data_IF_101418157035
#
_entry.id   IF_101418157035
#
_cell.length_a   1.000
_cell.length_b   1.000
_cell.length_c   1.000
_cell.angle_alpha   90.00
_cell.angle_beta   90.00
_cell.angle_gamma   90.00
#
_symmetry.space_group_name_H-M   'P 1'
#
loop_
_entity.id
_entity.type
_entity.pdbx_description
1 polymer ?
#
# COMPACT_ATOMS: atom_id res chain seq x y z
N UNK A 1 29.81 18.59 2.03
CA UNK A 1 28.82 18.27 1.05
C UNK A 1 28.02 16.89 1.02
N UNK A 2 28.85 16.01 1.91
CA UNK A 2 27.56 14.82 2.17
C UNK A 2 26.57 15.48 3.03
N UNK A 3 27.03 16.22 4.35
CA UNK A 3 26.05 16.46 5.14
C UNK A 3 24.73 17.16 4.71
N UNK A 4 24.83 17.82 3.29
CA UNK A 4 23.32 18.37 2.37
C UNK A 4 22.99 17.33 1.83
N UNK A 5 23.23 15.83 1.69
CA UNK A 5 22.24 15.31 0.63
C UNK A 5 21.41 14.31 1.87
N UNK A 6 21.84 14.02 3.01
CA UNK A 6 21.01 13.25 4.23
C UNK A 6 20.31 14.65 4.39
N UNK A 7 20.26 15.76 4.80
CA UNK A 7 19.48 16.67 4.94
C UNK A 7 18.17 16.83 4.09
N UNK A 8 18.58 16.35 2.59
CA UNK A 8 17.59 16.18 1.56
C UNK A 8 16.48 15.32 1.94
N UNK A 9 17.20 13.84 2.13
CA UNK A 9 16.56 13.00 2.22
C UNK A 9 15.48 12.88 3.49
N UNK A 10 16.29 13.74 4.26
CA UNK A 10 15.44 13.47 5.76
C UNK A 10 14.08 14.16 5.73
N UNK A 11 14.18 15.47 4.75
CA UNK A 11 12.82 16.48 4.51
C UNK A 11 11.75 15.59 3.21
N UNK A 12 12.33 14.46 2.14
CA UNK A 12 11.64 14.12 1.70
C UNK A 12 11.08 12.89 2.22
N UNK A 13 11.41 12.59 3.60
CA UNK A 13 11.15 11.19 4.17
C UNK A 13 10.23 11.74 5.37
N UNK A 14 9.54 12.73 5.99
CA UNK A 14 9.43 13.24 6.77
C UNK A 14 8.26 13.46 6.63
N UNK A 15 8.12 14.29 5.28
CA UNK A 15 6.99 15.32 4.81
C UNK A 15 6.20 13.78 3.95
N UNK A 16 6.68 12.72 3.80
CA UNK A 16 5.69 11.86 3.22
C UNK A 16 5.56 10.43 4.05
N UNK A 17 6.19 10.18 5.30
CA UNK A 17 5.71 8.98 6.12
C UNK A 17 4.48 9.99 6.30
N UNK A 18 4.28 11.38 6.56
CA UNK A 18 3.01 11.70 7.08
C UNK A 18 2.04 11.54 6.02
N UNK A 19 2.01 11.63 4.56
CA UNK A 19 1.30 11.36 3.74
C UNK A 19 0.85 9.79 3.00
N UNK A 20 2.15 8.79 3.34
CA UNK A 20 1.47 8.20 3.15
C UNK A 20 0.56 6.74 3.82
N UNK A 21 0.70 7.33 5.24
CA UNK A 21 0.10 7.44 6.20
C UNK A 21 -1.75 7.93 6.49
N UNK A 22 -1.53 9.22 5.77
CA UNK A 22 -2.58 10.17 5.68
C UNK A 22 -3.80 9.36 5.18
N UNK A 23 -4.14 8.91 4.23
CA UNK A 23 -5.19 7.73 3.41
C UNK A 23 -5.92 7.03 4.56
N UNK A 24 -5.32 6.22 5.65
CA UNK A 24 -5.42 5.98 6.37
C UNK A 24 -5.59 5.84 7.44
N UNK A 25 -5.21 7.33 7.95
CA UNK A 25 -5.17 8.05 9.40
C UNK A 25 -6.48 8.39 9.33
N UNK A 26 -7.04 9.25 8.00
CA UNK A 26 -8.17 10.10 7.93
C UNK A 26 -9.54 9.88 7.98
N UNK A 27 -9.64 8.05 8.37
CA UNK A 27 -10.37 7.41 8.37
C UNK A 27 -10.63 6.98 10.08
N UNK A 28 -9.34 7.42 10.50
CA UNK A 28 -9.44 7.25 12.26
C UNK A 28 -9.05 8.21 13.13
N UNK A 29 -9.41 9.58 12.78
CA UNK A 29 -8.93 10.73 13.23
C UNK A 29 -9.68 12.02 12.50
N UNK A 30 -11.37 12.12 12.56
CA UNK A 30 -11.45 13.76 12.51
C UNK A 30 -12.14 14.22 13.89
N UNK A 31 -12.13 14.67 14.67
CA UNK A 31 -12.80 15.09 16.44
C UNK A 31 -12.16 16.78 16.09
N UNK A 32 -12.89 17.67 16.76
CA UNK A 32 -13.02 19.12 17.01
C UNK A 32 -12.28 19.59 16.03
N UNK A 33 -12.99 21.21 15.13
CA UNK A 33 -13.86 21.78 15.74
C UNK A 33 -13.63 23.00 15.11
N UNK A 34 -14.83 23.72 14.72
CA UNK A 34 -15.46 24.68 14.71
C UNK A 34 -15.08 26.36 13.96
N UNK A 35 -15.83 26.79 12.65
CA UNK A 35 -16.18 28.22 12.57
C UNK A 35 -16.66 29.25 13.88
N UNK A 36 -15.61 30.15 13.78
CA UNK A 36 -16.15 31.24 14.49
C UNK A 36 -15.37 32.46 13.29
N UNK A 37 -15.93 33.42 12.78
CA UNK A 37 -16.06 34.56 12.28
C UNK A 37 -16.21 35.38 13.75
N UNK A 38 -15.42 36.23 13.83
CA UNK A 38 -16.10 38.06 14.43
C UNK A 38 -14.94 38.58 14.60
N UNK A 39 -15.11 40.17 14.09
CA UNK A 39 -14.19 41.41 14.06
C UNK A 39 -13.47 41.89 15.75
N UNK A 40 -12.57 42.48 16.12
CA UNK A 40 -12.14 43.76 15.90
C UNK A 40 -10.54 44.46 16.00
N UNK A 41 -10.70 45.56 15.60
CA UNK A 41 -9.55 45.96 15.13
C UNK A 41 -8.57 46.91 16.47
N UNK A 42 -7.32 47.01 15.99
CA UNK A 42 -6.39 48.27 16.43
C UNK A 42 -5.45 47.88 17.37
N UNK A 43 -4.25 48.85 16.91
CA UNK A 43 -2.99 48.63 17.35
C UNK A 43 -2.16 47.73 18.02
N UNK A 44 -1.07 47.98 17.38
CA UNK A 44 0.27 48.22 17.67
C UNK A 44 1.76 48.05 16.88
N UNK A 45 1.96 48.87 15.75
CA UNK A 45 3.06 48.89 15.65
C UNK A 45 4.29 48.76 15.79
N UNK A 46 5.35 47.61 16.19
CA UNK A 46 6.26 47.01 16.78
C UNK A 46 7.16 46.75 15.30
N UNK A 47 7.82 47.57 14.66
CA UNK A 47 9.08 47.42 13.82
C UNK A 47 9.78 46.44 14.89
N UNK A 48 9.92 45.13 14.01
CA UNK A 48 10.69 44.06 13.75
C UNK A 48 11.45 43.96 13.22
N UNK A 49 11.84 44.37 12.82
CA UNK A 49 13.07 44.27 11.37
C UNK A 49 13.93 42.95 12.19
N UNK A 50 13.99 41.73 11.55
CA UNK A 50 14.63 40.50 11.66
C UNK A 50 14.43 39.59 10.70
N UNK A 51 15.73 39.34 9.82
CA UNK A 51 16.31 38.42 9.11
C UNK A 51 15.10 38.00 8.30
N UNK A 52 14.67 38.59 7.09
CA UNK A 52 13.93 38.11 6.11
C UNK A 52 14.69 37.11 4.85
N UNK A 53 15.94 36.78 5.15
CA UNK A 53 16.47 36.03 4.27
C UNK A 53 16.47 34.55 4.25
N UNK A 54 15.75 33.65 5.14
CA UNK A 54 15.56 32.44 4.74
C UNK A 54 14.32 31.73 4.56
N UNK A 55 13.13 32.75 4.36
CA UNK A 55 11.97 32.40 4.11
C UNK A 55 11.77 33.10 2.34
N UNK A 56 12.35 33.56 1.68
CA UNK A 56 12.86 33.79 0.23
C UNK A 56 12.88 32.29 -0.78
N UNK A 57 14.22 31.42 0.11
CA UNK A 57 14.63 30.50 -0.49
C UNK A 57 13.50 29.05 -0.13
N UNK A 58 12.95 28.96 0.81
CA UNK A 58 11.85 28.32 1.00
C UNK A 58 11.02 28.46 -0.10
N UNK A 59 9.95 29.41 -0.39
CA UNK A 59 9.07 30.01 -1.27
C UNK A 59 9.53 30.07 -2.99
N UNK A 60 10.81 29.62 -2.87
CA UNK A 60 11.74 29.44 -4.27
C UNK A 60 11.38 28.43 -4.75
N UNK A 61 12.06 26.95 -3.74
CA UNK A 61 11.88 25.34 -3.97
C UNK A 61 10.20 25.23 -4.44
N UNK A 62 9.45 25.75 -3.27
CA UNK A 62 8.25 25.25 -3.51
C UNK A 62 7.56 25.70 -4.98
N UNK A 63 7.93 26.56 -5.61
CA UNK A 63 7.49 27.38 -6.24
C UNK A 63 7.99 26.14 -7.96
N UNK A 64 9.61 25.94 -7.50
CA UNK A 64 9.92 25.64 -8.38
C UNK A 64 9.38 23.59 -8.52
N UNK A 65 9.25 23.34 -7.40
CA UNK A 65 8.53 21.55 -7.43
C UNK A 65 6.99 21.91 -8.09
N UNK A 66 6.97 23.33 -7.39
CA UNK A 66 5.25 23.31 -8.48
C UNK A 66 5.25 22.90 -9.74
N UNK A 67 6.05 23.58 -10.64
CA UNK A 67 6.71 23.89 -11.68
C UNK A 67 7.28 22.71 -12.41
N UNK A 68 8.12 21.97 -11.40
CA UNK A 68 8.24 20.26 -12.20
C UNK A 68 6.91 19.65 -12.00
N UNK A 69 5.99 19.65 -11.04
CA UNK A 69 4.89 18.91 -10.64
C UNK A 69 3.89 19.38 -11.82
N UNK A 70 3.66 20.57 -12.42
CA UNK A 70 3.19 20.98 -13.68
C UNK A 70 3.43 20.25 -15.22
N UNK A 71 4.87 20.39 -15.30
CA UNK A 71 5.85 19.71 -16.43
C UNK A 71 4.92 17.94 -16.50
N UNK A 72 5.24 17.52 -15.32
CA UNK A 72 5.02 16.28 -15.23
C UNK A 72 3.70 16.07 -15.44
N UNK A 73 2.81 16.68 -14.91
CA UNK A 73 1.63 16.52 -15.66
C UNK A 73 1.14 16.68 -16.87
N UNK A 74 1.43 17.82 -17.14
CA UNK A 74 1.55 17.84 -19.09
C UNK A 74 2.27 16.95 -19.89
N UNK A 75 3.35 16.19 -19.76
CA UNK A 75 4.29 14.86 -20.23
C UNK A 75 3.03 13.81 -20.22
N UNK A 76 2.74 13.65 -18.75
CA UNK A 76 2.06 12.51 -19.05
C UNK A 76 0.24 12.63 -19.69
N UNK A 77 -0.30 14.27 -19.27
CA UNK A 77 -1.15 14.44 -20.43
C UNK A 77 -1.12 13.67 -21.70
N UNK A 78 0.14 14.31 -22.29
CA UNK A 78 0.71 13.89 -23.67
C UNK A 78 1.01 12.54 -23.80
N UNK A 79 1.50 12.13 -22.93
CA UNK A 79 1.60 10.64 -23.01
C UNK A 79 0.31 9.43 -22.98
N UNK A 80 -0.46 9.50 -22.64
CA UNK A 80 -1.95 9.31 -22.26
C UNK A 80 -2.63 9.53 -23.83
N UNK A 81 -2.81 11.02 -23.98
CA UNK A 81 -3.60 11.28 -25.38
C UNK A 81 -2.79 10.83 -26.73
N UNK A 82 -1.32 10.72 -26.91
CA UNK A 82 -0.35 9.77 -27.56
C UNK A 82 -0.69 8.55 -27.85
N UNK A 83 -0.75 7.76 -26.76
CA UNK A 83 -0.86 6.32 -26.56
C UNK A 83 -2.46 6.13 -26.95
N UNK A 84 -3.42 6.90 -26.42
CA UNK A 84 -4.97 6.43 -26.47
C UNK A 84 -5.40 5.92 -28.05
N UNK A 85 -4.89 6.84 -29.15
CA UNK A 85 -5.55 5.69 -30.49
C UNK A 85 -5.04 4.66 -30.74
N UNK A 86 -3.65 3.98 -29.84
CA UNK A 86 -3.25 2.48 -30.51
C UNK A 86 -4.25 1.71 -29.34
N UNK A 87 -4.83 2.18 -28.33
CA UNK A 87 -5.59 1.19 -27.67
C UNK A 87 -7.56 0.91 -27.86
N UNK A 88 -7.49 2.09 -28.44
CA UNK A 88 -9.30 2.76 -28.42
C UNK A 88 -9.73 2.38 -30.01
N UNK A 89 -8.77 2.62 -30.88
CA UNK A 89 -9.28 2.56 -32.67
C UNK A 89 -8.56 1.09 -32.71
N UNK A 90 -8.95 -0.51 -33.02
CA UNK A 90 -8.66 -1.36 -33.12
C UNK A 90 -8.19 -1.63 -34.95
N UNK A 91 -7.61 -0.83 -35.58
CA UNK A 91 -7.05 -0.97 -36.80
C UNK A 91 -5.49 -1.50 -36.76
N UNK A 92 -4.76 -1.84 -35.95
CA UNK A 92 -3.91 -2.94 -35.64
C UNK A 92 -3.78 -3.23 -34.29
N UNK A 93 -3.33 -4.59 -33.82
CA UNK A 93 -3.53 -5.39 -32.56
C UNK A 93 -2.09 -4.77 -31.35
N UNK A 94 -2.65 -3.57 -30.61
CA UNK A 94 -2.37 -2.99 -29.68
C UNK A 94 -1.45 -3.15 -28.99
N UNK A 95 -1.41 -5.13 -29.14
CA UNK A 95 -0.48 -5.76 -28.48
C UNK A 95 1.32 -5.46 -28.24
N UNK A 96 1.48 -5.65 -29.43
CA UNK A 96 2.43 -5.14 -30.05
C UNK A 96 3.62 -3.42 -29.44
N UNK A 97 2.45 -2.63 -29.14
CA UNK A 97 2.87 -1.15 -28.15
C UNK A 97 3.02 -1.73 -26.71
N UNK A 98 1.72 -2.31 -26.50
CA UNK A 98 1.60 -3.43 -24.73
C UNK A 98 2.97 -3.51 -24.58
N UNK A 99 3.68 -4.51 -25.19
CA UNK A 99 4.12 -5.31 -25.32
C UNK A 99 5.83 -4.56 -25.07
N UNK A 100 5.93 -3.34 -25.80
CA UNK A 100 6.99 -2.37 -25.47
C UNK A 100 6.75 -1.48 -24.31
N UNK A 101 5.50 -0.82 -24.00
CA UNK A 101 5.18 -0.73 -22.51
C UNK A 101 5.78 -1.35 -21.38
N UNK A 102 5.59 -2.81 -21.45
CA UNK A 102 5.64 -4.34 -20.51
C UNK A 102 6.71 -4.18 -20.11
N UNK A 103 7.46 -3.92 -21.62
CA UNK A 103 9.21 -4.28 -21.52
C UNK A 103 9.87 -2.66 -21.41
N UNK A 104 9.63 -1.69 -20.89
CA UNK A 104 9.92 -0.62 -20.28
C UNK A 104 9.51 -0.50 -18.77
N UNK A 105 8.17 -1.11 -18.53
CA UNK A 105 7.60 -1.44 -17.18
C UNK A 105 9.10 -2.13 -16.30
N UNK A 106 9.47 -3.39 -16.88
CA UNK A 106 10.32 -4.15 -16.76
C UNK A 106 11.59 -3.54 -16.24
N UNK A 107 12.09 -3.02 -17.42
CA UNK A 107 13.48 -2.33 -17.33
C UNK A 107 13.96 -0.79 -16.71
N UNK A 108 12.81 -0.26 -16.76
CA UNK A 108 12.94 1.50 -16.29
C UNK A 108 12.47 1.61 -14.94
N UNK A 109 10.84 1.48 -15.17
CA UNK A 109 9.92 1.34 -13.74
C UNK A 109 9.81 0.44 -12.75
N UNK A 110 9.60 -0.46 -12.95
CA UNK A 110 10.02 -1.63 -11.69
C UNK A 110 11.88 -0.70 -10.80
N UNK A 111 12.67 -0.95 -11.56
CA UNK A 111 13.91 -0.36 -10.65
C UNK A 111 14.13 0.91 -10.35
N UNK A 112 12.91 1.63 -11.01
CA UNK A 112 13.26 2.98 -10.12
C UNK A 112 11.82 3.45 -8.99
N UNK A 113 12.47 2.54 -7.97
CA UNK A 113 11.79 2.75 -6.55
C UNK A 113 11.25 4.01 -6.61
N UNK A 114 9.59 3.97 -6.30
CA UNK A 114 9.40 5.28 -5.24
C UNK A 114 8.61 6.64 -6.62
N UNK A 115 8.97 5.80 -7.59
CA UNK A 115 8.44 6.42 -9.18
C UNK A 115 6.52 6.62 -8.79
N UNK A 116 5.76 7.60 -8.71
CA UNK A 116 4.47 7.82 -8.29
C UNK A 116 3.71 8.13 -9.53
N UNK A 117 3.48 8.57 -10.54
CA UNK A 117 2.56 9.03 -11.66
C UNK A 117 3.49 7.96 -12.90
N UNK A 118 4.77 7.50 -13.18
CA UNK A 118 4.56 7.28 -14.72
C UNK A 118 4.09 5.71 -14.77
N UNK A 119 4.11 4.87 -13.94
CA UNK A 119 3.39 3.59 -13.73
C UNK A 119 2.02 3.85 -14.69
N UNK A 120 1.38 4.51 -14.65
CA UNK A 120 -0.17 4.96 -14.39
C UNK A 120 -0.23 4.92 -15.75
N UNK A 121 0.45 5.06 -16.67
CA UNK A 121 -0.03 5.04 -18.01
C UNK A 121 -0.27 3.40 -18.42
N UNK A 122 1.16 2.56 -17.85
CA UNK A 122 0.41 1.02 -18.10
C UNK A 122 -0.93 0.97 -17.01
N UNK A 123 -1.26 1.47 -15.51
CA UNK A 123 -2.19 1.29 -15.09
C UNK A 123 -3.77 1.46 -16.26
N UNK A 124 -3.92 2.47 -16.59
CA UNK A 124 -4.53 2.56 -17.93
C UNK A 124 -5.05 1.67 -19.01
N UNK A 125 -3.56 1.69 -19.50
CA UNK A 125 -3.92 1.01 -20.85
C UNK A 125 -4.07 -0.55 -20.49
N UNK A 126 -3.34 -1.05 -19.54
CA UNK A 126 -3.82 -2.75 -18.89
C UNK A 126 -5.30 -2.97 -19.01
N UNK A 127 -5.96 -1.58 -18.53
CA UNK A 127 -7.12 -2.04 -18.38
C UNK A 127 -7.87 -1.86 -19.80
N UNK A 128 -7.72 -1.45 -20.57
CA UNK A 128 -7.95 -1.29 -22.11
C UNK A 128 -8.77 -2.85 -22.51
N UNK A 129 -8.23 -3.67 -22.33
CA UNK A 129 -8.46 -5.18 -22.51
C UNK A 129 -8.66 -6.01 -21.58
N UNK A 130 -9.15 -7.19 -20.96
CA UNK A 130 -9.32 -8.36 -20.30
C UNK A 130 -8.14 -9.05 -20.72
N UNK A 131 -7.29 -9.14 -21.85
CA UNK A 131 -6.54 -9.92 -22.47
C UNK A 131 -4.90 -8.87 -21.78
N UNK A 132 -4.77 -7.53 -21.31
CA UNK A 132 -3.67 -6.71 -21.21
C UNK A 132 -3.79 -6.77 -19.86
N UNK A 133 -4.74 -6.73 -18.91
CA UNK A 133 -4.79 -7.16 -17.57
C UNK A 133 -3.98 -8.44 -17.11
N UNK A 134 -4.35 -9.38 -18.29
CA UNK A 134 -3.86 -11.06 -17.51
C UNK A 134 -2.22 -10.58 -18.34
N UNK A 135 -2.13 -9.75 -19.35
CA UNK A 135 -0.66 -9.72 -19.74
C UNK A 135 0.32 -8.75 -18.52
N UNK A 136 -0.18 -7.95 -18.26
CA UNK A 136 0.36 -6.96 -17.04
C UNK A 136 0.53 -7.77 -15.82
N UNK A 137 -0.50 -8.35 -15.16
CA UNK A 137 -0.74 -8.99 -13.93
C UNK A 137 0.25 -10.29 -14.20
N UNK A 138 0.43 -11.17 -15.20
CA UNK A 138 0.81 -12.06 -14.89
C UNK A 138 2.68 -11.74 -15.56
N UNK A 139 2.74 -10.82 -16.10
CA UNK A 139 4.32 -10.31 -16.02
C UNK A 139 5.10 -9.76 -14.28
N UNK A 140 4.04 -8.98 -14.19
CA UNK A 140 4.28 -8.58 -12.45
C UNK A 140 4.48 -10.00 -11.37
N UNK A 141 3.83 -11.19 -11.50
CA UNK A 141 3.65 -12.23 -11.05
C UNK A 141 5.25 -12.95 -11.26
N UNK A 142 5.54 -12.87 -12.80
CA UNK A 142 6.42 -13.67 -13.33
C UNK A 142 7.91 -12.97 -12.35
N UNK A 143 7.59 -11.61 -12.41
CA UNK A 143 8.55 -10.77 -11.90
C UNK A 143 9.04 -10.76 -10.19
N UNK A 144 8.40 -11.40 -9.64
CA UNK A 144 7.86 -11.00 -8.17
C UNK A 144 8.25 -12.54 -7.56
N UNK A 145 7.74 -13.70 -8.54
CA UNK A 145 8.26 -15.10 -7.82
C UNK A 145 9.89 -15.46 -8.93
N UNK A 146 10.29 -14.73 -9.18
CA UNK A 146 11.32 -15.31 -10.08
C UNK A 146 12.95 -15.55 -9.56
N UNK A 147 13.52 -16.59 -9.26
CA UNK A 147 14.56 -16.47 -8.22
C UNK A 147 15.88 -15.95 -9.44
N UNK A 148 15.65 -16.02 -10.44
CA UNK A 148 16.88 -14.78 -11.14
C UNK A 148 16.75 -13.27 -10.76
N UNK A 149 15.81 -13.10 -10.55
CA UNK A 149 16.08 -11.50 -10.14
C UNK A 149 16.54 -11.17 -8.90
N UNK A 150 16.93 -10.17 -8.27
CA UNK A 150 17.02 -9.81 -7.39
C UNK A 150 15.61 -9.33 -6.24
N UNK A 151 16.32 -9.85 -4.93
CA UNK A 151 15.01 -10.03 -3.75
C UNK A 151 14.67 -8.42 -3.86
N UNK A 152 14.96 -7.49 -4.13
CA UNK A 152 14.35 -5.72 -3.75
C UNK A 152 13.80 -5.66 -5.51
N UNK A 153 13.78 -6.24 -6.81
CA UNK A 153 13.01 -6.46 -7.44
C UNK A 153 12.27 -7.00 -7.32
N UNK A 154 11.61 -8.67 -6.83
CA UNK A 154 11.01 -9.31 -6.66
C UNK A 154 9.84 -8.58 -5.58
N UNK A 155 10.12 -7.43 -4.75
CA UNK A 155 9.25 -7.14 -3.55
C UNK A 155 8.71 -6.22 -4.54
N UNK A 156 9.59 -5.40 -5.02
CA UNK A 156 9.22 -4.18 -6.12
C UNK A 156 7.68 -4.86 -6.69
N UNK A 157 8.15 -5.65 -7.40
CA UNK A 157 7.14 -6.18 -7.99
C UNK A 157 5.78 -6.73 -7.61
N UNK A 158 6.05 -7.49 -6.19
CA UNK A 158 4.74 -8.08 -5.93
C UNK A 158 4.10 -6.48 -5.15
N UNK A 159 4.46 -5.93 -4.69
CA UNK A 159 3.73 -4.05 -4.60
C UNK A 159 2.91 -4.25 -6.17
N UNK A 160 3.42 -3.96 -6.99
CA UNK A 160 2.61 -3.36 -8.19
C UNK A 160 1.68 -4.55 -8.39
N UNK A 161 1.72 -6.08 -8.12
CA UNK A 161 1.08 -6.65 -7.82
C UNK A 161 -0.11 -6.35 -7.18
N UNK A 162 0.32 -6.38 -6.05
CA UNK A 162 -0.67 -6.08 -4.61
C UNK A 162 -1.73 -4.60 -5.49
N UNK A 163 -0.73 -3.73 -5.49
CA UNK A 163 -1.38 -2.50 -6.00
C UNK A 163 -2.27 -2.35 -7.29
N UNK A 164 -2.10 -3.19 -7.87
CA UNK A 164 -3.16 -3.10 -9.61
C UNK A 164 -4.39 -3.63 -9.24
N UNK A 165 -4.36 -5.06 -8.57
CA UNK A 165 -5.45 -5.85 -8.00
C UNK A 165 -6.24 -5.45 -7.21
N UNK A 166 -5.72 -4.40 -6.29
CA UNK A 166 -6.46 -3.79 -5.35
C UNK A 166 -7.24 -2.50 -6.11
N UNK A 167 -6.40 -1.32 -7.08
CA UNK A 167 -7.40 -0.29 -7.47
C UNK A 167 -7.60 -0.80 -8.76
N UNK A 168 -7.51 -1.18 -9.86
CA UNK A 168 -7.95 -1.27 -10.98
C UNK A 168 -9.67 -1.38 -10.89
N UNK A 169 -10.44 -1.14 -11.07
CA UNK A 169 -11.51 -1.10 -11.43
C UNK A 169 -12.57 -2.08 -12.53
N UNK A 170 -11.90 -2.01 -13.62
CA UNK A 170 -12.25 -3.12 -14.81
C UNK A 170 -11.38 -4.40 -14.47
N UNK A 171 -11.62 -5.12 -13.61
CA UNK A 171 -10.81 -6.32 -13.47
C UNK A 171 -12.28 -6.92 -12.61
N UNK A 172 -12.46 -8.36 -13.34
CA UNK A 172 -13.53 -9.19 -13.01
C UNK A 172 -13.06 -9.82 -11.80
N UNK A 173 -14.17 -10.52 -11.09
CA UNK A 173 -14.09 -11.07 -9.80
C UNK A 173 -13.30 -12.39 -10.27
N UNK A 174 -13.34 -13.24 -11.38
CA UNK A 174 -12.72 -14.33 -11.81
C UNK A 174 -11.47 -13.82 -11.99
N UNK A 175 -10.57 -12.50 -12.16
CA UNK A 175 -9.32 -12.64 -12.62
C UNK A 175 -8.80 -11.96 -11.47
N UNK A 176 -9.39 -10.99 -9.91
CA UNK A 176 -9.16 -11.14 -8.66
C UNK A 176 -8.80 -12.17 -8.03
N UNK A 177 -9.75 -13.18 -8.27
CA UNK A 177 -9.94 -14.90 -7.45
C UNK A 177 -8.49 -15.20 -8.11
N UNK A 178 -8.74 -15.46 -9.60
CA UNK A 178 -7.58 -16.13 -10.26
C UNK A 178 -5.82 -16.10 -9.60
N UNK A 179 -5.76 -14.29 -9.73
CA UNK A 179 -4.22 -13.52 -8.96
C UNK A 179 -4.56 -14.18 -7.80
N UNK A 180 -5.55 -13.90 -6.69
CA UNK A 180 -4.79 -14.31 -5.09
C UNK A 180 -4.86 -15.53 -4.90
N UNK A 181 -5.48 -16.65 -6.01
CA UNK A 181 -5.06 -17.91 -6.04
C UNK A 181 -3.77 -18.20 -6.41
N UNK A 182 -3.12 -17.46 -7.17
CA UNK A 182 -1.95 -17.95 -8.06
C UNK A 182 -0.99 -17.47 -6.97
N UNK A 183 -0.85 -16.21 -6.78
CA UNK A 183 -0.15 -15.51 -5.61
C UNK A 183 -0.23 -17.03 -4.44
N UNK A 184 -1.19 -16.91 -4.20
CA UNK A 184 -1.19 -17.67 -2.84
C UNK A 184 -0.77 -18.80 -2.82
N UNK A 185 -0.77 -19.53 -3.90
CA UNK A 185 -0.22 -20.99 -4.47
C UNK A 185 1.66 -20.86 -4.46
N UNK A 186 1.84 -19.44 -4.90
CA UNK A 186 3.30 -19.26 -4.79
C UNK A 186 3.94 -19.29 -3.11
N UNK A 187 3.34 -18.58 -2.66
CA UNK A 187 3.70 -18.38 -1.00
C UNK A 187 3.69 -19.60 -0.48
N UNK A 188 2.58 -20.79 -0.25
CA UNK A 188 2.60 -21.82 0.16
C UNK A 188 3.49 -22.47 -0.45
N UNK A 189 3.85 -22.47 -1.33
CA UNK A 189 5.24 -23.26 -2.41
C UNK A 189 6.76 -22.99 -1.66
N UNK A 190 6.11 -21.65 -1.38
CA UNK A 190 7.53 -21.04 -0.41
C UNK A 190 8.00 -21.79 0.59
N UNK A 191 6.66 -21.75 1.47
CA UNK A 191 6.32 -22.04 3.01
C UNK A 191 6.94 -23.36 2.94
N UNK A 192 6.31 -24.42 2.45
CA UNK A 192 6.88 -25.72 1.89
C UNK A 192 8.58 -26.30 1.85
N UNK A 193 9.21 -24.94 1.12
CA UNK A 193 10.53 -25.71 0.61
C UNK A 193 11.25 -24.66 2.16
N UNK A 194 11.11 -23.51 2.76
CA UNK A 194 12.09 -22.91 3.15
C UNK A 194 11.75 -23.05 4.91
N UNK A 195 10.27 -23.74 5.13
CA UNK A 195 10.03 -24.03 6.79
C UNK A 195 10.75 -24.98 7.58
N UNK A 196 11.44 -25.46 6.97
CA UNK A 196 12.22 -27.01 7.60
C UNK A 196 12.92 -25.82 8.37
N UNK A 197 13.44 -24.77 7.67
CA UNK A 197 14.99 -24.14 8.14
C UNK A 197 14.56 -22.76 8.48
N UNK A 198 13.34 -22.05 8.90
CA UNK A 198 13.17 -21.57 9.41
C UNK A 198 12.87 -21.40 10.75
N UNK A 199 13.52 -20.79 11.80
CA UNK A 199 13.89 -20.13 12.87
C UNK A 199 13.25 -19.19 13.63
N UNK A 200 12.30 -18.35 12.50
CA UNK A 200 11.24 -16.93 13.25
C UNK A 200 11.59 -16.29 11.93
N UNK A 201 10.65 -14.70 12.13
CA UNK A 201 10.70 -13.60 11.21
C UNK A 201 12.13 -13.39 10.63
N UNK A 202 12.63 -13.05 9.43
CA UNK A 202 13.77 -12.58 8.79
C UNK A 202 13.50 -11.94 7.07
N UNK A 203 13.63 -10.89 7.68
CA UNK A 203 13.34 -9.98 6.33
C UNK A 203 14.34 -10.36 5.08
N UNK A 204 15.66 -10.28 6.05
CA UNK A 204 16.35 -10.62 4.79
C UNK A 204 16.52 -11.54 3.86
N UNK A 205 16.15 -12.64 4.64
CA UNK A 205 16.02 -13.96 4.07
C UNK A 205 14.84 -14.35 3.32
N UNK A 206 13.99 -13.98 4.24
CA UNK A 206 12.55 -14.51 3.38
C UNK A 206 11.82 -12.92 2.72
N UNK A 207 12.51 -11.48 2.54
CA UNK A 207 11.64 -10.16 2.46
C UNK A 207 10.72 -10.64 0.78
N UNK A 208 10.99 -11.54 -0.03
CA UNK A 208 9.91 -12.04 -0.92
C UNK A 208 8.57 -12.55 -0.54
N UNK A 209 9.19 -13.25 0.64
CA UNK A 209 7.79 -14.10 1.17
C UNK A 209 7.10 -12.66 2.02
N UNK A 210 7.26 -11.98 2.27
CA UNK A 210 6.94 -11.11 3.03
C UNK A 210 5.36 -10.07 2.18
N UNK A 211 6.54 -9.78 1.13
CA UNK A 211 6.44 -8.87 0.19
C UNK A 211 5.11 -9.01 -0.62
N UNK A 212 5.00 -10.55 -0.97
CA UNK A 212 3.77 -10.85 -1.28
C UNK A 212 2.87 -11.51 -0.65
N UNK A 213 2.93 -11.93 0.64
CA UNK A 213 2.11 -11.80 1.92
C UNK A 213 1.21 -10.33 2.18
N UNK A 214 2.42 -9.25 2.37
CA UNK A 214 1.14 -8.01 2.52
C UNK A 214 0.48 -7.29 0.81
N UNK A 215 1.15 -8.01 -0.08
CA UNK A 215 0.37 -7.73 -1.36
C UNK A 215 -1.10 -8.39 -1.13
N UNK A 216 -1.17 -10.14 -0.79
CA UNK A 216 -2.34 -10.28 -0.52
C UNK A 216 -3.07 -9.64 0.39
N UNK A 217 -2.49 -9.30 1.54
CA UNK A 217 -3.63 -9.11 2.99
C UNK A 217 -4.16 -7.56 2.36
N UNK A 218 -3.05 -6.61 1.28
CA UNK A 218 -3.95 -5.36 0.59
C UNK A 218 -4.73 -5.66 -0.46
N UNK A 219 -4.71 -6.50 -0.93
CA UNK A 219 -5.89 -7.02 -2.15
C UNK A 219 -7.08 -7.92 -1.51
N UNK A 220 -6.93 -8.55 -0.09
CA UNK A 220 -8.02 -8.36 0.58
C UNK A 220 -9.09 -7.37 1.17
N UNK A 221 -7.96 -6.50 1.85
CA UNK A 221 -9.08 -5.33 2.25
C UNK A 221 -9.68 -4.61 1.34
N UNK A 222 -9.28 -4.09 -0.01
CA UNK A 222 -10.03 -4.19 -1.16
C UNK A 222 -10.94 -4.33 -1.67
N UNK A 223 -10.69 -5.82 -1.73
CA UNK A 223 -11.56 -6.85 -2.97
C UNK A 223 -11.85 -7.79 -1.94
N UNK A 224 -12.15 -8.24 -0.62
CA UNK A 224 -12.66 -8.88 -0.25
C UNK A 224 -14.39 -9.56 -0.74
N UNK A 225 -15.07 -8.84 -1.79
CA UNK A 225 -16.15 -9.05 -1.97
C UNK A 225 -16.11 -9.73 -2.88
N UNK A 226 -14.94 -9.67 -4.04
CA UNK A 226 -14.94 -9.98 -4.92
C UNK A 226 -14.61 -11.81 -4.72
N UNK A 227 -14.15 -11.90 -3.11
CA UNK A 227 -13.99 -13.54 -2.72
C UNK A 227 -14.99 -14.30 -2.19
N UNK A 228 -15.56 -13.75 -2.26
CA UNK A 228 -17.15 -14.41 -1.42
C UNK A 228 -18.27 -14.81 -2.80
N UNK A 229 -19.15 -15.94 -2.98
CA UNK A 229 -19.94 -16.93 -3.64
C UNK A 229 -21.25 -16.26 -3.54
N UNK A 230 -21.35 -15.92 -4.57
CA UNK A 230 -22.77 -15.02 -4.39
C UNK A 230 -23.87 -15.95 -4.62
N UNK A 231 -24.79 -15.93 -4.15
CA UNK A 231 -26.08 -17.05 -3.69
C UNK A 231 -27.10 -16.49 -5.09
N UNK A 232 -27.55 -16.89 -5.56
CA UNK A 232 -28.56 -16.43 -6.69
C UNK A 232 -29.46 -15.59 -6.55
N UNK A 233 -30.21 -14.99 -4.88
CA UNK A 233 -30.70 -14.05 -4.66
C UNK A 233 -30.18 -13.04 -3.91
N UNK A 234 -28.76 -12.23 -3.89
CA UNK A 234 -27.38 -11.50 -3.18
C UNK A 234 -27.30 -9.92 -4.37
N UNK A 235 -28.41 -8.84 -3.60
CA UNK A 235 -28.10 -7.51 -4.03
C UNK A 235 -27.16 -7.63 -3.79
N UNK A 236 -26.02 -6.61 -4.73
CA UNK A 236 -24.52 -6.51 -4.49
C UNK A 236 -24.33 -5.31 -3.66
N UNK A 237 -25.53 -4.25 -3.19
CA UNK A 237 -25.09 -3.57 -2.49
C UNK A 237 -25.25 -3.11 -1.12
N UNK A 238 -26.07 -4.11 -0.19
CA UNK A 238 -26.14 -4.73 0.91
C UNK A 238 -25.08 -5.29 1.89
N UNK A 239 -23.88 -4.21 1.97
CA UNK A 239 -22.94 -4.42 3.19
C UNK A 239 -23.58 -5.50 4.30
N UNK A 240 -24.81 -4.78 4.84
CA UNK A 240 -25.09 -4.99 6.24
C UNK A 240 -25.11 -6.47 6.42
N UNK A 241 -25.69 -7.25 5.25
CA UNK A 241 -26.17 -8.69 5.35
C UNK A 241 -25.10 -9.36 5.15
N UNK A 242 -23.51 -9.25 4.81
CA UNK A 242 -22.31 -9.63 5.53
C UNK A 242 -22.45 -9.67 7.30
N UNK A 243 -22.91 -9.00 7.46
CA UNK A 243 -23.15 -8.97 9.54
C UNK A 243 -24.01 -9.85 9.63
N UNK A 244 -24.95 -10.80 8.63
CA UNK A 244 -25.85 -11.35 9.76
C UNK A 244 -25.31 -12.60 10.17
N UNK A 245 -26.02 -13.42 10.54
CA UNK A 245 -26.19 -14.98 11.66
C UNK A 245 -25.75 -15.39 9.98
N UNK A 246 -25.91 -15.46 8.99
CA UNK A 246 -25.75 -16.49 7.72
C UNK A 246 -24.64 -16.40 7.35
N UNK A 247 -24.05 -17.52 7.11
CA UNK A 247 -22.52 -17.83 6.70
C UNK A 247 -22.03 -17.06 5.67
N UNK A 248 -21.32 -16.71 5.71
CA UNK A 248 -20.87 -15.70 4.80
C UNK A 248 -19.89 -17.19 4.04
N UNK A 249 -20.21 -17.31 2.70
CA UNK A 249 -19.33 -18.47 2.10
C UNK A 249 -17.92 -18.15 0.64
N UNK A 250 -17.13 -18.39 1.15
CA UNK A 250 -16.15 -18.05 1.07
C UNK A 250 -15.16 -18.89 -0.33
N UNK A 251 -14.28 -18.62 -1.17
CA UNK A 251 -14.42 -19.62 -1.96
C UNK A 251 -13.49 -20.07 -1.75
N UNK A 252 -13.32 -21.48 -2.27
CA UNK A 252 -12.89 -22.88 -1.50
C UNK A 252 -11.06 -22.73 -1.64
N UNK A 253 -11.08 -22.88 -0.48
CA UNK A 253 -9.20 -22.64 -0.35
C UNK A 253 -8.55 -21.75 0.44
N UNK A 254 -9.33 -20.26 -0.18
CA UNK A 254 -8.73 -19.15 0.66
C UNK A 254 -8.61 -18.52 1.99
N UNK A 255 -9.51 -19.52 2.92
CA UNK A 255 -9.39 -19.37 4.41
C UNK A 255 -8.05 -20.62 4.69
N UNK A 256 -8.58 -21.44 4.14
CA UNK A 256 -7.20 -22.09 4.59
C UNK A 256 -5.83 -21.76 4.23
N UNK A 257 -5.79 -21.45 3.13
CA UNK A 257 -4.29 -21.00 2.26
C UNK A 257 -3.62 -19.51 2.90
N UNK A 258 -4.68 -18.56 3.88
CA UNK A 258 -4.38 -17.02 4.18
C UNK A 258 -3.90 -17.81 6.07
N UNK A 259 -4.88 -18.83 6.09
CA UNK A 259 -4.32 -19.34 7.88
C UNK A 259 -2.97 -20.09 7.87
N UNK A 260 -2.92 -20.84 6.52
CA UNK A 260 -1.20 -21.59 6.66
C UNK A 260 -0.44 -20.84 6.43
N UNK A 261 -0.41 -19.47 5.45
CA UNK A 261 0.54 -18.25 5.69
C UNK A 261 0.42 -17.54 6.80
N UNK A 262 -0.26 -17.29 7.37
CA UNK A 262 -0.32 -16.44 8.52
C UNK A 262 0.26 -17.13 9.59
N UNK A 263 0.02 -18.07 10.22
CA UNK A 263 0.14 -18.82 11.60
C UNK A 263 1.00 -19.72 11.33
N UNK A 264 2.11 -19.79 9.77
CA UNK A 264 3.88 -20.44 9.69
C UNK A 264 4.69 -19.71 10.40
N UNK A 265 5.65 -20.32 10.71
CA UNK A 265 6.58 -19.71 11.17
C UNK A 265 7.75 -18.44 10.90
N UNK A 266 7.16 -18.31 9.87
CA UNK A 266 7.40 -16.70 9.30
C UNK A 266 6.88 -15.59 9.73
N UNK A 267 5.62 -15.83 10.61
CA UNK A 267 4.71 -15.09 11.27
C UNK A 267 4.73 -13.30 10.39
N UNK A 268 4.16 -13.33 9.06
CA UNK A 268 4.31 -12.47 8.47
C UNK A 268 3.22 -11.21 9.15
N UNK A 269 2.40 -11.25 10.24
CA UNK A 269 1.36 -10.07 10.52
C UNK A 269 2.77 -9.49 11.65
N UNK A 270 4.14 -9.59 11.96
CA UNK A 270 5.11 -9.46 12.94
C UNK A 270 5.84 -8.21 12.25
N UNK A 271 5.87 -8.76 10.57
CA UNK A 271 6.87 -7.75 9.59
C UNK A 271 6.47 -6.88 8.14
N UNK A 272 5.00 -7.56 8.34
CA UNK A 272 4.34 -6.26 6.89
C UNK A 272 4.02 -5.09 7.82
N UNK A 273 3.42 -4.31 7.11
CA UNK A 273 3.47 -2.96 7.40
C UNK A 273 2.24 -3.02 8.80
N UNK A 274 2.49 -2.36 9.59
CA UNK A 274 1.37 -2.48 11.01
C UNK A 274 -0.52 -1.74 10.07
N UNK A 275 0.08 -0.68 9.28
CA UNK A 275 -1.11 0.43 9.01
C UNK A 275 -1.76 -1.16 7.97
N UNK A 276 -1.51 -2.18 6.98
CA UNK A 276 -1.90 -3.08 6.15
C UNK A 276 -2.31 -4.32 7.13
N UNK A 277 -1.72 -4.48 7.89
CA UNK A 277 -1.94 -5.78 9.37
C UNK A 277 -3.05 -5.32 9.91
N UNK A 278 -3.33 -3.82 10.61
CA UNK A 278 -4.61 -3.36 11.40
C UNK A 278 -5.66 -3.59 10.54
N UNK A 279 -5.55 -2.59 9.56
CA UNK A 279 -7.15 -3.23 8.50
C UNK A 279 -7.54 -4.16 8.01
N UNK A 280 -6.38 -5.40 7.99
CA UNK A 280 -6.88 -6.87 7.18
C UNK A 280 -7.09 -7.37 8.78
N UNK A 281 -6.91 -7.11 10.13
CA UNK A 281 -7.41 -7.74 11.22
C UNK A 281 -8.58 -7.08 11.73
N UNK A 282 -8.87 -5.81 11.13
CA UNK A 282 -10.32 -5.19 11.32
C UNK A 282 -11.27 -5.91 10.59
N UNK A 283 -10.80 -5.70 9.35
CA UNK A 283 -11.69 -6.39 8.05
C UNK A 283 -12.43 -8.00 8.42
N UNK A 284 -11.25 -8.61 8.73
CA UNK A 284 -11.11 -10.28 8.62
C UNK A 284 -11.84 -10.33 10.13
N UNK A 285 -11.50 -9.54 11.49
CA UNK A 285 -12.51 -10.19 12.17
C UNK A 285 -14.31 -9.77 12.01
N UNK A 286 -14.38 -8.46 11.27
CA UNK A 286 -15.10 -8.40 11.42
C UNK A 286 -16.87 -8.88 10.79
N UNK A 287 -15.65 -9.71 9.49
CA UNK A 287 -16.07 -10.67 8.19
C UNK A 287 -16.40 -11.87 9.00
N UNK A 288 -15.82 -11.99 10.05
CA UNK A 288 -15.53 -13.59 10.85
C UNK A 288 -14.80 -14.34 9.84
N UNK A 289 -13.93 -13.69 8.88
CA UNK A 289 -13.23 -14.63 8.09
C UNK A 289 -11.97 -15.28 9.31
N UNK A 290 -11.18 -14.55 10.05
CA UNK A 290 -9.85 -15.01 10.37
C UNK A 290 -10.03 -13.98 11.66
N UNK A 291 -9.68 -14.66 12.53
CA UNK A 291 -9.27 -14.02 13.96
C UNK A 291 -7.89 -13.86 14.50
N UNK A 292 -7.66 -13.72 14.09
CA UNK A 292 -5.87 -12.51 13.91
C UNK A 292 -5.19 -11.65 14.88
N UNK A 293 -6.42 -11.25 15.95
CA UNK A 293 -5.93 -10.06 16.94
C UNK A 293 -5.22 -10.56 18.20
N UNK A 294 -5.24 -11.61 18.31
CA UNK A 294 -4.52 -12.22 19.85
C UNK A 294 -3.02 -12.58 19.07
N UNK A 295 -2.75 -12.76 18.11
CA UNK A 295 -1.68 -13.06 16.87
C UNK A 295 -0.65 -11.93 17.02
N UNK A 296 -1.60 -10.87 16.94
CA UNK A 296 -0.76 -9.36 16.49
C UNK A 296 -0.56 -9.08 17.97
N UNK A 297 -1.37 -9.41 18.96
CA UNK A 297 -0.73 -9.08 20.39
C UNK A 297 0.19 -9.53 20.76
N UNK A 298 0.33 -11.01 20.80
CA UNK A 298 1.46 -12.07 21.22
C UNK A 298 2.55 -11.11 20.09
N UNK A 299 2.57 -10.64 19.02
CA UNK A 299 3.32 -10.22 18.53
C UNK A 299 4.47 -9.09 19.02
N UNK A 300 3.87 -8.05 19.31
CA UNK A 300 3.90 -6.96 20.18
C UNK A 300 5.25 -7.31 21.56
N UNK A 301 5.11 -8.58 21.84
CA UNK A 301 6.05 -9.10 22.69
C UNK A 301 7.33 -9.79 22.02
N UNK A 302 7.66 -10.27 20.76
CA UNK A 302 8.60 -10.79 19.83
C UNK A 302 9.15 -9.38 19.31
N UNK A 303 10.59 -9.60 19.97
CA UNK A 303 11.76 -8.61 19.30
C UNK A 303 12.11 -9.07 18.33
N UNK A 304 12.28 -8.67 17.15
CA UNK A 304 12.97 -8.80 16.43
C UNK A 304 14.29 -9.00 15.75
N UNK A 305 14.87 -10.01 16.90
CA UNK A 305 16.73 -9.79 16.77
C UNK A 305 17.29 -9.55 15.88
N UNK A 306 17.99 -8.54 15.61
CA UNK A 306 19.27 -7.81 14.72
C UNK A 306 20.00 -9.01 14.99
N UNK A 307 20.48 -9.98 15.03
CA UNK A 307 21.67 -10.89 15.16
C UNK A 307 22.51 -10.74 14.07
N UNK A 308 23.17 -9.24 14.15
CA UNK A 308 25.08 -9.03 13.81
C UNK A 308 25.37 -10.52 14.34
N UNK A 309 25.96 -10.97 13.05
CA UNK A 309 26.98 -12.26 13.24
C UNK A 309 28.12 -11.73 12.75
N UNK A 310 28.66 -10.56 14.08
CA UNK A 310 29.64 -10.14 14.38
C UNK A 310 30.52 -11.06 14.94
N UNK A 311 30.93 -12.03 14.42
CA UNK A 311 32.56 -12.62 14.94
C UNK A 311 33.71 -11.55 15.86
N UNK A 312 34.02 -11.72 17.13
CA UNK A 312 34.18 -11.44 18.15
C UNK A 312 34.19 -9.70 18.67
N UNK A 313 35.08 -10.30 20.01
CA UNK A 313 35.70 -9.28 21.01
C UNK A 313 33.94 -9.15 22.38
N UNK A 314 34.43 -9.87 23.56
CA UNK A 314 34.84 -9.59 25.05
C UNK A 314 34.08 -8.48 25.64
N UNK A 315 33.84 -7.37 25.13
CA UNK A 315 33.40 -6.31 26.00
C UNK A 315 32.25 -5.28 25.25
N UNK A 316 31.80 -5.83 25.40
CA UNK A 316 29.97 -5.07 25.83
C UNK A 316 29.36 -4.86 27.05
N UNK A 317 29.14 -3.58 28.13
CA UNK A 317 28.08 -4.20 28.91
C UNK A 317 26.57 -3.94 28.20
N UNK A 318 25.51 -4.68 28.83
CA UNK A 318 24.69 -5.11 28.47
C UNK A 318 23.95 -3.32 28.74
N UNK A 319 24.31 -2.47 27.55
CA UNK A 319 23.52 -1.07 27.91
C UNK A 319 21.67 -1.65 27.82
N UNK A 320 21.41 -1.39 28.63
CA UNK A 320 19.56 -1.62 29.35
C UNK A 320 18.83 -0.89 27.96
N UNK A 321 18.39 -1.59 26.53
CA UNK A 321 17.46 -1.30 26.23
C UNK A 321 16.52 -1.13 26.63
N UNK A 322 15.81 0.49 26.49
CA UNK A 322 14.49 0.63 26.85
C UNK A 322 13.81 0.08 25.50
N UNK A 323 12.46 -0.01 26.30
CA UNK A 323 11.09 -0.20 25.63
C UNK A 323 10.80 0.27 23.93
N UNK A 324 11.30 1.74 24.47
CA UNK A 324 11.48 2.96 23.40
C UNK A 324 12.69 2.82 22.34
N UNK A 325 14.27 2.42 22.57
CA UNK A 325 14.98 2.82 21.78
C UNK A 325 14.63 1.24 20.58
N UNK A 326 14.19 0.49 21.54
CA UNK A 326 14.23 -0.87 20.67
C UNK A 326 13.15 -0.92 19.62
N UNK A 327 11.85 0.06 20.41
CA UNK A 327 10.96 0.12 19.14
C UNK A 327 10.98 0.82 17.76
N UNK A 328 12.32 1.73 17.79
CA UNK A 328 12.93 2.34 16.62
C UNK A 328 13.41 1.74 15.68
N UNK A 329 14.38 0.67 16.74
CA UNK A 329 15.33 -0.38 15.96
C UNK A 329 13.95 -1.08 15.25
N UNK A 330 13.36 -1.46 15.77
CA UNK A 330 12.13 -2.42 15.09
C UNK A 330 11.68 -1.97 13.75
N UNK A 331 11.10 -0.23 13.52
CA UNK A 331 10.59 0.10 12.40
C UNK A 331 11.69 -0.54 11.55
N UNK A 332 12.47 -0.40 10.99
CA UNK A 332 13.52 -0.76 10.05
C UNK A 332 13.65 -1.96 9.86
N UNK A 333 12.64 -2.90 10.35
CA UNK A 333 12.62 -4.30 10.43
C UNK A 333 11.02 -4.35 9.43
N UNK A 334 10.28 -3.42 9.47
CA UNK A 334 9.10 -3.55 8.89
C UNK A 334 8.99 -3.18 7.82
N UNK A 335 7.65 -3.92 6.96
CA UNK A 335 7.59 -3.62 5.51
C UNK A 335 7.24 -1.89 5.62
N UNK A 336 7.91 -1.53 4.68
CA UNK A 336 6.76 0.28 4.56
C UNK A 336 5.80 -0.32 3.23
N UNK A 337 4.48 0.40 4.14
CA UNK A 337 3.43 0.21 2.86
C UNK A 337 4.03 0.79 2.05
N UNK A 338 4.22 0.36 1.34
CA UNK A 338 4.58 1.39 -0.11
C UNK A 338 3.68 0.60 -1.32
N UNK A 339 2.81 1.05 -1.86
CA UNK A 339 1.93 0.61 -3.33
C UNK A 339 1.67 1.73 -4.71
N UNK A 340 2.53 0.80 -5.46
CA UNK A 340 2.41 1.76 -6.62
C UNK A 340 1.62 2.45 -7.15
N UNK A 341 0.47 2.62 -7.05
CA UNK A 341 -0.87 2.61 -7.56
C UNK A 341 -1.36 3.58 -6.98
N UNK A 342 -0.88 4.20 -5.48
CA UNK A 342 -1.54 4.85 -4.22
C UNK A 342 -2.39 6.40 -5.38
N UNK A 343 -3.10 6.92 -4.48
CA UNK A 343 -4.33 7.89 -5.28
C UNK A 343 -3.53 8.70 -5.98
N UNK A 344 -3.89 8.91 -7.57
CA UNK A 344 -3.07 9.84 -8.63
C UNK A 344 -3.91 11.23 -8.38
N UNK A 345 -2.83 12.16 -7.86
CA UNK A 345 -2.92 13.92 -7.95
C UNK A 345 -2.77 14.46 -8.79
N UNK A 346 -2.25 14.07 -9.80
CA UNK A 346 -1.90 14.89 -10.82
C UNK A 346 -3.36 15.59 -11.51
N UNK A 347 -2.91 17.01 -11.30
CA UNK A 347 -4.73 17.70 -11.67
C UNK A 347 -5.32 17.52 -12.98
N UNK A 348 -4.03 17.49 -14.20
CA UNK A 348 -5.01 17.65 -15.44
C UNK A 348 -4.87 16.50 -15.99
N UNK A 349 -4.32 15.40 -16.07
CA UNK A 349 -3.58 13.92 -16.24
C UNK A 349 -4.43 13.09 -15.94
N UNK A 350 -5.64 13.62 -14.44
CA UNK A 350 -5.90 12.89 -13.16
C UNK A 350 -7.55 12.27 -14.21
N UNK A 351 -8.21 13.51 -15.30
CA UNK A 351 -8.86 12.39 -15.63
C UNK A 351 -8.87 11.40 -16.72
N UNK A 352 -7.95 10.72 -17.12
CA UNK A 352 -7.60 9.58 -17.50
C UNK A 352 -7.80 8.62 -16.91
N UNK A 353 -7.39 9.00 -15.43
CA UNK A 353 -7.51 7.53 -14.62
C UNK A 353 -8.99 7.03 -13.65
N UNK A 354 -9.79 8.75 -13.73
CA UNK A 354 -11.31 8.99 -12.95
C UNK A 354 -12.11 7.73 -13.89
N UNK A 355 -12.78 6.90 -12.94
CA UNK A 355 -13.62 5.96 -13.54
C UNK A 355 -12.91 4.61 -13.88
N UNK A 356 -11.39 4.54 -13.84
CA UNK A 356 -10.94 3.16 -13.90
C UNK A 356 -9.99 3.03 -12.48
N UNK A 357 -10.20 3.26 -11.47
CA UNK A 357 -9.51 3.46 -10.18
C UNK A 357 -10.85 3.73 -9.13
N UNK A 358 -10.33 2.52 -8.30
CA UNK A 358 -10.84 2.18 -7.13
C UNK A 358 -10.19 2.62 -5.69
N UNK A 359 -10.85 4.05 -5.37
CA UNK A 359 -10.72 4.71 -3.93
C UNK A 359 -10.98 4.05 -2.64
N UNK A 360 -10.12 3.74 -2.04
CA UNK A 360 -10.17 3.47 -0.32
C UNK A 360 -11.67 3.99 -0.04
N UNK A 361 -12.56 2.74 0.30
CA UNK A 361 -13.75 2.91 1.26
C UNK A 361 -13.60 2.75 2.62
N UNK A 362 -14.11 3.31 3.23
CA UNK A 362 -14.12 2.79 5.10
C UNK A 362 -15.33 1.60 5.13
N UNK A 363 -14.87 0.88 6.51
CA UNK A 363 -15.87 -0.26 6.43
C UNK A 363 -17.20 0.10 6.92
N UNK A 364 -18.41 0.01 5.91
CA UNK A 364 -19.86 0.25 6.61
C UNK A 364 -19.65 -0.25 7.62
N UNK A 365 -19.85 0.56 8.74
CA UNK A 365 -20.88 -0.61 9.82
C UNK A 365 -19.37 -0.86 11.22
N UNK A 366 -18.24 -0.65 10.71
CA UNK A 366 -17.18 -0.59 11.36
C UNK A 366 -16.34 0.94 11.64
N UNK A 367 -16.42 1.48 10.56
CA UNK A 367 -16.18 2.89 11.17
C UNK A 367 -17.00 3.83 11.44
N UNK A 368 -18.13 3.58 11.02
CA UNK A 368 -19.63 4.34 11.72
C UNK A 368 -19.32 4.21 12.81
N UNK A 369 -19.02 3.10 13.60
CA UNK A 369 -19.73 2.98 15.17
C UNK A 369 -18.27 3.98 15.81
N UNK A 370 -17.77 4.52 15.37
CA UNK A 370 -16.45 5.20 15.66
C UNK A 370 -16.99 7.47 15.13
N UNK A 371 -17.99 7.22 14.62
CA UNK A 371 -18.45 8.70 14.75
C UNK A 371 -19.91 8.62 15.76
N UNK A 372 -20.27 8.02 16.18
CA UNK A 372 -21.54 7.96 17.35
C UNK A 372 -21.25 7.54 18.93
N UNK A 373 -19.65 7.77 19.13
CA UNK A 373 -19.16 7.34 20.43
C UNK A 373 -19.32 8.62 21.18
N UNK A 374 -19.60 9.72 20.71
CA UNK A 374 -19.05 10.98 20.98
C UNK A 374 -20.19 11.75 21.75
N UNK A 375 -21.47 11.83 21.21
CA UNK A 375 -22.32 12.29 21.27
C UNK A 375 -23.22 12.81 22.74
N UNK A 376 -22.61 11.70 23.61
CA UNK A 376 -23.08 11.31 25.00
C UNK A 376 -23.10 12.04 26.37
N UNK A 377 -22.10 13.22 26.28
CA UNK A 377 -21.46 13.22 27.31
C UNK A 377 -21.52 15.00 27.15
N UNK A 378 -22.81 15.70 28.19
CA UNK A 378 -23.07 16.73 28.76
C UNK A 378 -24.34 16.86 28.90
N UNK A 379 -24.80 16.20 29.49
CA UNK A 379 -26.43 16.59 30.21
C UNK A 379 -26.36 16.09 31.81
N UNK A 380 -25.72 16.90 32.35
CA UNK A 380 -26.31 17.22 33.82
C UNK A 380 -26.68 18.86 34.17
#
# INVERSE_FOLDING_TARGET
MDDLEDDVKETLVVEDDTQHGEEWRMAGARGNGELEEEDDGDDSDTSSVDSDDSLDGEAYRLRELRGYVEKIDCLLDLMFAYYTPFFINQTTDGSDDFNLLLQQFSTTIVPTYRSRHTQFILFHFAQSSPLLIDWFTGVCIAHAFDPARPLVFRQIAAAYVGSFVARAANMTKEMVREVFRIVGANILSFCKKEEAECKGPDVRRFGDFYAATQALLYIFCFRWRELVIDTEDQDEDDELRYLGPDETTWVPGIKESLHRMIYSKFNPLKVCSPLVVNQFARLANHLRFLFVIPLIESNKRLHLSYKTASTDSTYNLPERETALTSRKDEQWLELEAYFPFDPYKLPRSKRWIEGEYVEWKGIRGLDDEDEDADSDTDRE
#
